data_IF_913825213587
#
_entry.id   IF_913825213587
#
_cell.length_a   1.000
_cell.length_b   1.000
_cell.length_c   1.000
_cell.angle_alpha   90.00
_cell.angle_beta   90.00
_cell.angle_gamma   90.00
#
_symmetry.space_group_name_H-M   'P 1'
#
loop_
_entity.id
_entity.type
_entity.pdbx_description
1 polymer ?
#
# COMPACT_ATOMS: atom_id res chain seq x y z
N UNK A 1 -28.99 -23.34 -24.71
CA UNK A 1 -27.82 -23.19 -25.65
C UNK A 1 -26.97 -21.38 -24.64
N UNK A 2 -26.12 -21.29 -24.45
CA UNK A 2 -25.68 -20.04 -23.82
C UNK A 2 -25.39 -19.26 -25.11
N UNK A 3 -26.44 -18.38 -24.89
CA UNK A 3 -26.39 -16.45 -25.56
C UNK A 3 -24.52 -16.06 -25.22
N UNK A 4 -23.51 -16.57 -26.10
CA UNK A 4 -22.52 -15.34 -25.79
C UNK A 4 -21.99 -14.78 -27.52
N UNK A 5 -22.33 -15.44 -28.62
CA UNK A 5 -21.95 -14.85 -29.98
C UNK A 5 -22.95 -14.86 -30.71
N UNK A 6 -23.87 -14.09 -31.52
CA UNK A 6 -24.43 -14.13 -32.36
C UNK A 6 -25.21 -12.89 -32.71
N UNK A 7 -25.73 -13.11 -34.08
CA UNK A 7 -26.63 -11.81 -34.64
C UNK A 7 -27.79 -12.44 -34.70
N UNK A 8 -29.12 -11.49 -33.75
CA UNK A 8 -30.12 -11.78 -33.94
C UNK A 8 -31.01 -10.98 -34.87
N UNK A 9 -31.48 -11.50 -35.82
CA UNK A 9 -32.50 -10.63 -36.57
C UNK A 9 -34.15 -11.55 -36.46
N UNK A 10 -34.75 -10.55 -35.83
CA UNK A 10 -36.10 -11.06 -35.41
C UNK A 10 -37.37 -10.84 -36.30
N UNK A 11 -37.85 -12.06 -37.34
CA UNK A 11 -38.80 -12.05 -38.45
C UNK A 11 -40.14 -12.42 -38.02
N UNK A 12 -41.15 -11.28 -37.95
CA UNK A 12 -42.56 -11.54 -37.19
C UNK A 12 -42.92 -10.65 -38.22
N UNK A 13 -44.39 -11.10 -39.01
CA UNK A 13 -45.74 -10.15 -39.73
C UNK A 13 -45.59 -8.72 -39.49
N UNK A 14 -45.30 -8.13 -40.19
CA UNK A 14 -46.17 -6.83 -39.61
C UNK A 14 -47.39 -6.62 -39.24
N UNK A 15 -47.64 -7.05 -38.19
CA UNK A 15 -49.16 -6.32 -37.42
C UNK A 15 -49.12 -5.26 -37.76
N UNK A 16 -50.23 -4.61 -39.19
CA UNK A 16 -51.20 -3.26 -39.28
C UNK A 16 -51.01 -2.70 -37.71
N UNK A 17 -50.23 -1.46 -38.14
CA UNK A 17 -50.43 -0.19 -36.89
C UNK A 17 -51.87 0.38 -37.11
N UNK A 18 -52.69 -0.24 -36.37
CA UNK A 18 -53.99 0.21 -36.18
C UNK A 18 -53.58 1.16 -35.21
N UNK A 19 -53.77 2.52 -35.62
CA UNK A 19 -53.88 4.38 -34.59
C UNK A 19 -54.65 3.47 -33.38
N UNK A 20 -53.34 3.39 -32.60
CA UNK A 20 -53.56 3.54 -30.65
C UNK A 20 -53.13 4.70 -30.70
N UNK A 21 -53.72 5.22 -29.29
CA UNK A 21 -53.33 6.58 -28.84
C UNK A 21 -52.12 6.44 -28.35
N UNK A 22 -51.38 8.39 -28.54
CA UNK A 22 -50.00 8.18 -28.05
C UNK A 22 -49.69 7.77 -26.81
N UNK A 23 -48.40 7.01 -26.64
CA UNK A 23 -48.24 6.83 -25.38
C UNK A 23 -47.77 5.09 -25.35
N UNK A 24 -48.71 4.18 -25.78
CA UNK A 24 -48.25 2.87 -25.84
C UNK A 24 -47.66 1.77 -26.78
N UNK A 25 -46.16 1.72 -26.80
CA UNK A 25 -45.63 0.78 -27.94
C UNK A 25 -45.65 -0.74 -27.07
N UNK A 26 -47.17 -0.96 -27.28
CA UNK A 26 -46.88 -2.69 -26.66
C UNK A 26 -46.49 -3.51 -27.68
N UNK A 27 -44.88 -3.56 -27.60
CA UNK A 27 -44.17 -4.70 -27.80
C UNK A 27 -45.00 -5.68 -27.72
N UNK A 28 -45.24 -6.95 -28.96
CA UNK A 28 -45.81 -8.14 -28.33
C UNK A 28 -44.90 -9.03 -27.43
N UNK A 29 -45.95 -9.96 -27.17
CA UNK A 29 -45.08 -10.70 -26.46
C UNK A 29 -44.06 -11.45 -27.25
N UNK A 30 -43.16 -12.10 -26.84
CA UNK A 30 -41.99 -12.71 -27.18
C UNK A 30 -42.31 -13.87 -28.18
N UNK A 31 -43.22 -14.31 -27.27
CA UNK A 31 -44.00 -16.00 -28.10
C UNK A 31 -44.52 -15.45 -29.88
N UNK A 32 -44.65 -14.42 -29.92
CA UNK A 32 -45.15 -14.19 -30.90
C UNK A 32 -44.14 -13.79 -32.55
N UNK A 33 -42.71 -14.04 -31.80
CA UNK A 33 -41.68 -13.82 -32.67
C UNK A 33 -40.82 -15.43 -32.92
N UNK A 34 -40.52 -15.17 -34.63
CA UNK A 34 -39.58 -16.19 -34.65
C UNK A 34 -37.90 -15.25 -35.13
N UNK A 35 -37.08 -16.13 -34.39
CA UNK A 35 -35.58 -15.59 -34.80
C UNK A 35 -34.76 -16.31 -35.87
N UNK A 36 -34.05 -15.34 -36.15
CA UNK A 36 -33.23 -16.29 -37.42
C UNK A 36 -31.84 -15.76 -36.98
N UNK A 37 -31.03 -16.97 -36.58
CA UNK A 37 -29.69 -16.65 -35.93
C UNK A 37 -28.61 -16.67 -36.55
N UNK A 38 -27.81 -15.49 -36.64
CA UNK A 38 -26.48 -16.14 -37.48
C UNK A 38 -25.70 -16.28 -36.37
N UNK A 39 -24.66 -17.28 -36.89
CA UNK A 39 -23.53 -17.65 -35.61
C UNK A 39 -22.30 -17.22 -35.88
N UNK A 40 -21.64 -16.52 -35.22
CA UNK A 40 -20.82 -15.67 -35.33
C UNK A 40 -18.89 -16.41 -34.72
N UNK A 41 -18.39 -16.44 -35.03
CA UNK A 41 -16.65 -17.09 -34.86
C UNK A 41 -16.49 -16.35 -33.54
N UNK A 42 -15.37 -17.17 -33.04
CA UNK A 42 -14.27 -16.06 -32.02
C UNK A 42 -13.92 -14.54 -32.17
N UNK A 43 -13.79 -14.54 -33.41
CA UNK A 43 -13.36 -13.33 -33.64
C UNK A 43 -14.26 -12.24 -33.94
N UNK A 44 -15.93 -12.80 -33.75
CA UNK A 44 -17.05 -12.36 -34.36
C UNK A 44 -17.57 -12.19 -36.09
N UNK A 45 -16.41 -12.67 -36.45
CA UNK A 45 -17.22 -13.08 -38.18
C UNK A 45 -18.29 -14.07 -38.12
N UNK A 46 -19.12 -13.57 -39.13
CA UNK A 46 -20.11 -14.66 -39.30
C UNK A 46 -19.65 -15.69 -39.92
N UNK A 47 -19.95 -17.06 -39.70
CA UNK A 47 -20.04 -18.19 -39.81
C UNK A 47 -20.66 -18.40 -41.02
N UNK A 48 -21.30 -17.86 -41.44
CA UNK A 48 -22.64 -18.25 -42.64
C UNK A 48 -23.18 -19.49 -42.05
N UNK A 49 -23.17 -20.01 -40.87
CA UNK A 49 -24.28 -20.95 -40.49
C UNK A 49 -25.84 -19.98 -39.98
N UNK A 50 -26.37 -20.00 -40.74
CA UNK A 50 -27.63 -19.30 -39.99
C UNK A 50 -28.40 -20.78 -39.47
N UNK A 51 -29.37 -20.33 -38.44
CA UNK A 51 -30.49 -21.54 -37.96
C UNK A 51 -32.00 -20.45 -38.00
N UNK A 52 -32.64 -20.75 -38.62
CA UNK A 52 -34.00 -20.00 -38.85
C UNK A 52 -34.74 -20.23 -37.84
N UNK A 53 -35.91 -19.20 -37.78
CA UNK A 53 -37.38 -19.95 -37.16
C UNK A 53 -37.06 -20.89 -35.60
N UNK A 54 -35.71 -20.43 -34.97
CA UNK A 54 -35.38 -20.07 -33.56
C UNK A 54 -36.85 -19.32 -32.50
N UNK A 55 -37.09 -20.38 -31.44
CA UNK A 55 -38.27 -19.91 -30.54
C UNK A 55 -37.47 -19.09 -29.10
N UNK A 56 -38.71 -17.92 -28.66
CA UNK A 56 -37.35 -17.22 -27.89
C UNK A 56 -37.31 -18.48 -26.53
N UNK A 57 -37.92 -19.35 -26.40
CA UNK A 57 -37.47 -20.48 -24.88
C UNK A 57 -35.90 -21.18 -25.23
N UNK A 58 -35.65 -21.09 -26.86
CA UNK A 58 -34.13 -21.61 -26.98
C UNK A 58 -32.84 -20.48 -27.01
N UNK A 59 -33.69 -19.19 -26.72
CA UNK A 59 -32.61 -17.86 -26.54
C UNK A 59 -32.26 -17.98 -25.30
N UNK A 60 -31.39 -18.67 -24.66
CA UNK A 60 -31.31 -18.39 -23.24
C UNK A 60 -29.86 -17.95 -23.05
N UNK A 61 -29.83 -16.21 -22.57
CA UNK A 61 -28.86 -15.41 -21.86
C UNK A 61 -27.85 -16.58 -20.99
N UNK A 62 -26.38 -17.34 -21.21
CA UNK A 62 -25.69 -17.20 -19.81
C UNK A 62 -26.12 -16.64 -18.71
N UNK A 63 -26.25 -17.58 -18.04
CA UNK A 63 -26.62 -17.29 -16.32
C UNK A 63 -25.50 -16.22 -15.68
N UNK A 64 -24.37 -16.73 -16.03
CA UNK A 64 -23.29 -16.19 -15.58
C UNK A 64 -23.06 -14.37 -15.94
N UNK A 65 -22.89 -14.38 -17.14
CA UNK A 65 -22.39 -13.28 -17.59
C UNK A 65 -23.65 -11.97 -17.74
N UNK A 66 -23.80 -11.19 -17.16
CA UNK A 66 -24.54 -10.36 -17.52
C UNK A 66 -25.88 -10.36 -16.28
N UNK A 67 -25.60 -11.06 -14.90
CA UNK A 67 -26.58 -11.27 -13.80
C UNK A 67 -26.58 -9.61 -13.62
N UNK A 68 -27.52 -9.69 -12.81
CA UNK A 68 -28.46 -8.18 -12.11
C UNK A 68 -27.30 -7.22 -11.74
N UNK A 69 -26.63 -8.42 -11.17
CA UNK A 69 -25.15 -7.75 -10.24
C UNK A 69 -24.36 -6.90 -11.32
N UNK A 70 -23.91 -7.65 -12.15
CA UNK A 70 -22.88 -7.35 -12.83
C UNK A 70 -23.42 -6.27 -14.14
N UNK A 71 -24.48 -6.27 -14.17
CA UNK A 71 -25.34 -5.33 -15.20
C UNK A 71 -25.19 -3.47 -14.33
N UNK A 72 -25.48 -3.65 -13.25
CA UNK A 72 -25.89 -2.59 -12.12
C UNK A 72 -24.24 -2.19 -12.08
N UNK A 73 -23.17 -2.71 -11.66
CA UNK A 73 -21.82 -2.37 -11.90
C UNK A 73 -21.69 -2.17 -12.94
N UNK A 74 -21.70 -2.64 -13.85
CA UNK A 74 -21.56 -1.90 -15.35
C UNK A 74 -22.04 -0.50 -15.78
N UNK A 75 -23.10 -0.63 -15.36
CA UNK A 75 -23.96 1.02 -15.84
C UNK A 75 -23.29 2.07 -14.94
N UNK A 76 -23.16 1.74 -13.54
CA UNK A 76 -22.40 2.37 -12.68
C UNK A 76 -20.89 2.93 -12.96
N UNK A 77 -20.47 2.00 -13.66
CA UNK A 77 -19.04 2.52 -14.46
C UNK A 77 -18.87 2.97 -15.63
N UNK A 78 -20.22 2.63 -16.47
CA UNK A 78 -19.81 3.09 -17.78
C UNK A 78 -20.92 4.53 -17.58
N UNK A 79 -21.49 4.84 -17.24
CA UNK A 79 -22.61 5.75 -16.93
C UNK A 79 -22.36 6.66 -15.67
N UNK A 80 -23.07 8.03 -16.68
CA UNK A 80 -23.29 9.14 -15.24
C UNK A 80 -24.68 9.80 -15.29
N UNK A 81 -25.04 9.58 -14.46
CA UNK A 81 -26.64 10.26 -13.65
C UNK A 81 -26.26 11.95 -14.11
N UNK A 82 -26.88 11.94 -14.77
CA UNK A 82 -27.14 13.76 -15.35
C UNK A 82 -28.77 13.76 -14.88
N UNK A 83 -29.45 14.67 -13.56
CA UNK A 83 -30.38 15.01 -13.05
C UNK A 83 -31.91 14.48 -13.80
N UNK A 84 -31.99 13.46 -14.71
CA UNK A 84 -33.20 12.91 -15.26
C UNK A 84 -32.50 12.21 -16.15
N UNK A 85 -31.64 11.71 -16.44
CA UNK A 85 -30.95 11.19 -17.29
C UNK A 85 -29.84 9.85 -17.12
N UNK A 86 -29.36 8.99 -17.81
CA UNK A 86 -28.24 8.32 -17.45
C UNK A 86 -27.32 8.41 -18.99
N UNK A 87 -26.47 8.93 -18.93
CA UNK A 87 -25.53 9.52 -19.79
C UNK A 87 -24.21 8.54 -20.17
N UNK A 88 -23.72 7.88 -20.77
CA UNK A 88 -22.34 7.39 -20.65
C UNK A 88 -21.52 8.71 -21.11
N UNK A 89 -20.07 8.04 -20.08
CA UNK A 89 -19.26 8.82 -19.66
C UNK A 89 -18.51 9.43 -20.88
N UNK A 90 -17.97 10.39 -20.86
CA UNK A 90 -17.15 11.11 -22.23
C UNK A 90 -16.00 10.08 -22.64
N UNK A 91 -15.40 9.33 -21.57
CA UNK A 91 -13.92 8.67 -22.00
C UNK A 91 -14.64 7.31 -22.43
N UNK A 92 -15.56 6.79 -22.62
CA UNK A 92 -16.11 5.75 -23.01
C UNK A 92 -16.40 5.82 -24.13
N UNK A 93 -17.84 6.54 -24.60
CA UNK A 93 -17.80 7.69 -25.45
C UNK A 93 -16.29 7.79 -26.80
N UNK A 94 -15.22 8.44 -26.30
CA UNK A 94 -14.16 8.08 -27.13
C UNK A 94 -13.55 7.26 -27.78
N UNK A 95 -13.49 6.23 -26.25
CA UNK A 95 -12.70 5.16 -26.47
C UNK A 95 -13.44 4.17 -27.62
N UNK A 96 -14.74 3.92 -27.60
CA UNK A 96 -15.56 3.21 -28.10
C UNK A 96 -16.10 3.62 -29.07
N UNK A 97 -15.68 4.87 -30.08
CA UNK A 97 -16.02 5.45 -30.84
C UNK A 97 -17.47 5.60 -31.45
N UNK A 98 -18.17 6.14 -29.83
CA UNK A 98 -19.87 5.60 -29.85
C UNK A 98 -20.20 6.92 -30.46
N UNK A 99 -19.30 7.98 -30.71
CA UNK A 99 -20.01 9.04 -32.14
C UNK A 99 -20.42 8.90 -33.15
N UNK A 100 -19.70 8.04 -33.75
CA UNK A 100 -19.93 7.40 -34.83
C UNK A 100 -20.53 6.26 -34.99
N UNK A 101 -20.96 5.56 -34.16
CA UNK A 101 -22.09 4.70 -34.38
C UNK A 101 -23.63 5.14 -35.02
N UNK A 102 -23.96 4.61 -35.47
CA UNK A 102 -25.77 4.99 -36.14
C UNK A 102 -26.39 3.97 -35.60
N UNK A 103 -27.62 4.49 -35.38
CA UNK A 103 -28.67 3.36 -34.53
C UNK A 103 -28.90 2.24 -35.82
N UNK A 104 -29.15 2.50 -37.39
CA UNK A 104 -29.00 1.01 -38.33
C UNK A 104 -27.61 0.47 -37.93
N UNK A 105 -26.01 0.71 -37.63
CA UNK A 105 -25.72 -0.05 -37.86
C UNK A 105 -25.53 -1.37 -36.38
N UNK A 106 -26.01 -0.54 -35.37
CA UNK A 106 -26.34 -1.63 -34.11
C UNK A 106 -27.38 -2.09 -33.43
N UNK A 107 -28.17 -1.81 -34.22
CA UNK A 107 -29.86 -2.04 -33.76
C UNK A 107 -30.57 -2.29 -35.10
N UNK A 108 -31.54 -3.48 -35.33
CA UNK A 108 -32.10 -4.05 -36.53
C UNK A 108 -33.69 -3.50 -36.12
N UNK A 109 -34.05 -3.09 -37.21
CA UNK A 109 -35.13 -2.66 -37.09
C UNK A 109 -35.88 -0.98 -36.73
N UNK A 110 -36.74 -0.55 -36.70
CA UNK A 110 -37.12 1.19 -36.40
C UNK A 110 -36.65 1.50 -35.25
N UNK A 111 -36.14 2.97 -35.15
CA UNK A 111 -35.70 3.33 -33.95
C UNK A 111 -37.14 3.31 -32.92
N UNK A 112 -36.12 2.63 -31.85
CA UNK A 112 -37.26 2.51 -30.63
C UNK A 112 -37.49 3.83 -30.33
N UNK A 113 -38.68 4.28 -30.32
CA UNK A 113 -39.24 5.22 -29.41
C UNK A 113 -39.97 4.67 -27.55
N UNK A 114 -38.41 5.30 -26.92
CA UNK A 114 -38.70 4.60 -25.29
C UNK A 114 -40.15 5.33 -24.44
N UNK A 115 -40.62 5.11 -23.96
CA UNK A 115 -41.54 5.86 -22.75
C UNK A 115 -41.06 6.66 -22.04
N UNK A 116 -40.73 7.86 -21.64
CA UNK A 116 -40.40 8.40 -20.51
C UNK A 116 -40.68 7.65 -19.03
N UNK A 117 -39.37 6.90 -18.65
CA UNK A 117 -39.80 6.54 -17.49
C UNK A 117 -39.42 7.04 -15.99
N UNK A 118 -40.52 7.72 -15.27
CA UNK A 118 -39.99 8.59 -14.40
C UNK A 118 -38.82 7.80 -13.50
N UNK A 119 -37.61 8.66 -13.27
CA UNK A 119 -36.18 8.05 -12.41
C UNK A 119 -36.98 7.90 -10.97
N UNK A 120 -36.71 6.46 -10.20
CA UNK A 120 -37.39 6.50 -9.12
C UNK A 120 -36.18 7.01 -8.17
N UNK A 121 -36.93 7.71 -6.96
CA UNK A 121 -35.95 9.20 -6.42
C UNK A 121 -35.52 7.67 -5.62
N UNK A 122 -34.03 7.80 -5.99
CA UNK A 122 -32.85 6.79 -4.52
C UNK A 122 -32.68 7.57 -3.50
N UNK A 123 -33.33 7.44 -2.56
CA UNK A 123 -33.77 8.22 -1.52
C UNK A 123 -32.11 8.47 -0.76
N UNK A 124 -31.73 9.31 0.16
CA UNK A 124 -30.75 9.58 0.33
C UNK A 124 -29.35 8.74 1.10
N UNK A 125 -28.23 8.72 -0.21
CA UNK A 125 -27.57 8.15 0.08
C UNK A 125 -26.75 8.31 1.85
N UNK A 126 -26.91 7.19 2.72
CA UNK A 126 -25.99 7.47 3.79
C UNK A 126 -24.78 7.35 4.06
N UNK A 127 -24.21 8.77 3.74
CA UNK A 127 -22.75 9.39 3.67
C UNK A 127 -22.51 10.47 3.81
N UNK A 128 -23.08 11.37 3.31
CA UNK A 128 -22.63 13.11 3.38
C UNK A 128 -23.60 13.58 4.06
N UNK A 129 -23.16 13.97 5.90
CA UNK A 129 -23.67 14.66 6.48
C UNK A 129 -22.36 15.67 6.68
N UNK A 130 -21.83 16.56 5.86
CA UNK A 130 -21.64 17.66 6.08
C UNK A 130 -21.62 18.84 4.92
N UNK A 131 -22.17 20.33 4.78
CA UNK A 131 -22.12 21.65 4.08
C UNK A 131 -20.70 22.46 4.82
N UNK A 132 -19.78 22.73 3.99
CA UNK A 132 -18.78 23.18 4.54
C UNK A 132 -19.34 25.18 4.53
N UNK A 133 -18.92 25.51 6.02
CA UNK A 133 -18.91 27.01 6.32
C UNK A 133 -17.87 27.86 5.02
N UNK A 134 -18.62 28.90 4.47
CA UNK A 134 -18.11 29.76 4.07
C UNK A 134 -17.39 30.84 4.68
N UNK A 135 -16.33 31.17 4.22
CA UNK A 135 -15.46 32.24 4.26
C UNK A 135 -15.96 33.90 4.21
N UNK A 136 -16.09 34.52 4.80
CA UNK A 136 -16.31 36.23 4.75
C UNK A 136 -15.31 36.63 5.71
N UNK A 137 -14.77 38.23 5.07
CA UNK A 137 -14.11 39.08 5.08
C UNK A 137 -14.00 39.95 6.42
N UNK A 138 -13.12 40.35 7.09
CA UNK A 138 -12.72 41.79 7.35
C UNK A 138 -12.84 42.39 8.46
N UNK A 139 -11.66 43.44 8.92
CA UNK A 139 -11.53 44.79 9.41
C UNK A 139 -11.40 44.95 11.01
N UNK A 140 -10.25 45.31 11.69
CA UNK A 140 -9.80 46.27 12.51
C UNK A 140 -10.42 46.68 14.06
N UNK A 141 -9.20 47.22 14.85
CA UNK A 141 -8.86 47.80 15.44
C UNK A 141 -10.05 47.50 17.00
N UNK A 142 -9.03 47.95 18.28
CA UNK A 142 -8.21 48.59 18.83
C UNK A 142 -7.67 48.22 20.44
N UNK A 143 -6.65 48.53 20.44
CA UNK A 143 -6.02 48.73 22.07
C UNK A 143 -6.29 47.59 23.51
N UNK A 144 -5.20 47.14 23.63
CA UNK A 144 -4.55 47.94 25.18
C UNK A 144 -3.13 47.53 25.51
N UNK A 145 -1.93 48.71 24.89
CA UNK A 145 -1.38 48.61 25.92
C UNK A 145 -0.14 47.58 27.11
N UNK A 146 1.23 47.42 26.29
CA UNK A 146 2.43 48.07 26.38
C UNK A 146 3.05 47.68 28.33
N UNK A 147 4.00 46.61 28.29
CA UNK A 147 5.37 47.69 28.47
C UNK A 147 6.38 46.79 28.58
N UNK A 148 7.68 47.08 28.29
CA UNK A 148 8.41 46.19 28.63
C UNK A 148 9.86 45.61 28.19
N UNK A 149 9.95 45.86 27.09
CA UNK A 149 11.55 45.73 26.16
C UNK A 149 11.88 47.10 26.50
N UNK A 150 13.56 47.02 26.79
CA UNK A 150 14.87 46.18 26.73
C UNK A 150 15.95 47.18 27.51
N UNK A 151 17.03 46.47 28.14
CA UNK A 151 18.09 47.43 28.13
C UNK A 151 19.35 45.89 28.09
N UNK A 152 20.13 45.99 26.96
CA UNK A 152 21.17 45.70 26.57
C UNK A 152 22.44 45.73 26.64
N UNK A 153 23.28 45.74 27.45
CA UNK A 153 25.19 45.66 27.06
C UNK A 153 25.62 46.69 26.59
N UNK A 154 26.60 46.80 27.40
CA UNK A 154 28.14 46.11 27.09
C UNK A 154 29.08 47.37 27.88
N UNK A 155 30.11 46.27 28.20
CA UNK A 155 31.44 46.86 29.31
C UNK A 155 32.64 47.59 28.45
N UNK A 156 33.49 48.82 28.50
CA UNK A 156 34.77 48.40 28.14
C UNK A 156 35.57 49.69 29.19
N UNK A 157 36.79 49.27 29.38
CA UNK A 157 37.89 48.97 29.86
C UNK A 157 38.65 50.60 30.33
N UNK A 158 39.20 51.08 31.30
CA UNK A 158 40.21 51.92 31.95
C UNK A 158 39.74 53.29 32.00
N UNK A 159 41.15 53.73 33.48
CA UNK A 159 42.15 53.58 33.97
C UNK A 159 41.93 54.28 35.04
N UNK A 160 43.73 54.04 35.56
CA UNK A 160 44.64 54.71 36.93
C UNK A 160 43.94 55.93 37.14
N UNK A 161 44.21 55.80 38.74
CA UNK A 161 45.14 57.06 39.19
C UNK A 161 45.46 56.89 40.72
N UNK A 162 46.74 56.34 41.73
CA UNK A 162 46.67 56.59 42.90
C UNK A 162 46.84 57.44 43.13
N UNK A 163 46.91 58.04 44.74
CA UNK A 163 47.71 59.29 45.38
C UNK A 163 48.27 57.90 46.40
N UNK A 164 49.81 58.55 47.09
CA UNK A 164 50.26 57.68 48.20
C UNK A 164 50.26 58.88 49.88
N UNK A 165 49.98 57.87 50.50
CA UNK A 165 50.67 58.76 51.95
C UNK A 165 51.46 57.88 52.83
N UNK A 166 52.57 57.86 52.58
CA UNK A 166 53.96 57.55 53.66
C UNK A 166 53.38 57.13 54.86
N UNK A 167 54.00 55.87 55.80
CA UNK A 167 54.57 55.81 56.90
C UNK A 167 55.58 54.43 57.21
N UNK A 168 56.87 54.03 57.38
CA UNK A 168 57.81 53.38 57.93
C UNK A 168 57.29 51.86 57.95
N UNK A 169 57.97 51.48 57.59
CA UNK A 169 59.21 50.22 57.81
C UNK A 169 59.35 49.34 58.84
N UNK A 170 59.72 47.84 58.95
CA UNK A 170 60.68 47.26 59.43
C UNK A 170 59.50 46.46 60.42
N UNK A 171 58.55 45.21 59.73
CA UNK A 171 58.51 44.04 60.49
C UNK A 171 57.47 43.26 59.50
N UNK A 172 57.89 43.25 58.46
CA UNK A 172 56.23 42.79 57.74
C UNK A 172 56.40 41.78 56.95
N UNK A 173 58.10 40.43 56.81
CA UNK A 173 58.11 39.21 55.73
C UNK A 173 57.48 37.80 56.36
N UNK A 174 57.23 38.06 58.05
CA UNK A 174 55.96 37.20 58.57
C UNK A 174 54.51 37.36 58.38
N UNK A 175 53.95 38.41 58.32
CA UNK A 175 52.41 39.19 58.09
C UNK A 175 51.79 39.08 57.15
N UNK A 176 52.81 39.52 55.85
CA UNK A 176 52.14 39.21 54.19
C UNK A 176 51.97 37.82 54.03
N UNK A 177 52.99 37.03 54.67
CA UNK A 177 52.91 35.58 53.97
C UNK A 177 51.92 35.06 54.83
N UNK A 178 51.09 35.60 56.54
CA UNK A 178 50.31 35.37 56.77
C UNK A 178 49.10 36.11 56.24
N UNK A 179 48.93 36.62 55.79
CA UNK A 179 47.81 37.82 55.54
C UNK A 179 47.31 37.09 54.05
N UNK A 180 48.35 36.92 53.09
CA UNK A 180 48.06 35.74 51.70
C UNK A 180 47.70 34.40 51.93
N UNK A 181 48.34 33.73 52.90
CA UNK A 181 47.66 32.20 53.42
C UNK A 181 46.19 32.27 54.04
N UNK A 182 45.66 33.63 54.43
CA UNK A 182 44.63 33.55 55.09
C UNK A 182 43.43 33.79 53.71
N UNK A 183 43.55 34.85 52.75
CA UNK A 183 43.61 34.85 51.84
C UNK A 183 43.38 33.30 50.60
N UNK A 184 44.41 33.03 50.35
CA UNK A 184 44.65 31.52 50.15
C UNK A 184 43.37 30.31 50.41
N UNK A 185 43.27 30.82 51.84
CA UNK A 185 42.18 29.61 52.42
C UNK A 185 40.85 30.00 52.25
N UNK A 186 40.68 31.06 52.50
CA UNK A 186 39.46 32.06 52.10
C UNK A 186 39.20 31.43 50.95
N UNK A 187 39.64 31.75 49.97
CA UNK A 187 39.24 31.45 48.69
C UNK A 187 38.95 29.99 48.03
N UNK A 188 39.99 29.25 48.49
CA UNK A 188 40.35 27.62 48.60
C UNK A 188 38.53 27.14 49.06
N UNK A 189 38.28 27.94 50.58
CA UNK A 189 36.59 27.31 51.07
C UNK A 189 35.73 27.91 50.11
N UNK A 190 35.47 29.09 49.57
CA UNK A 190 34.75 29.86 48.69
C UNK A 190 34.31 28.71 47.32
N UNK A 191 35.70 28.57 46.84
CA UNK A 191 35.65 27.43 46.01
C UNK A 191 34.84 25.81 45.84
N UNK A 192 35.03 25.82 46.94
CA UNK A 192 34.84 24.41 47.69
C UNK A 192 33.33 24.38 47.63
N UNK A 193 32.89 25.66 48.18
CA UNK A 193 31.76 25.89 48.42
C UNK A 193 30.68 26.40 47.23
N UNK A 194 31.49 26.85 46.37
CA UNK A 194 30.77 26.73 44.60
C UNK A 194 30.62 25.11 44.09
N UNK A 195 31.93 24.46 44.24
CA UNK A 195 32.02 23.62 43.92
C UNK A 195 30.66 22.42 44.31
N UNK A 196 30.55 22.29 45.66
CA UNK A 196 29.18 22.09 46.56
C UNK A 196 28.06 21.77 45.89
N UNK A 197 27.61 23.64 46.00
CA UNK A 197 26.56 23.72 45.40
C UNK A 197 26.17 23.79 44.15
N UNK A 198 27.64 23.32 43.05
CA UNK A 198 27.09 22.88 41.80
C UNK A 198 26.63 21.65 41.89
N UNK A 199 27.00 20.51 42.31
CA UNK A 199 26.98 19.23 42.64
C UNK A 199 25.86 19.01 43.15
N UNK A 200 25.20 19.65 44.18
CA UNK A 200 23.99 19.55 44.55
C UNK A 200 23.11 20.08 43.37
N UNK A 201 22.69 21.18 43.33
CA UNK A 201 22.04 21.31 41.76
C UNK A 201 21.96 20.23 40.67
N UNK A 202 23.00 20.07 40.02
CA UNK A 202 23.19 18.75 39.51
C UNK A 202 22.28 17.98 39.63
N UNK A 203 23.07 16.84 40.95
CA UNK A 203 21.58 16.05 41.69
C UNK A 203 20.08 16.19 41.42
N UNK A 204 19.91 17.22 42.01
CA UNK A 204 18.27 18.05 41.86
C UNK A 204 17.71 17.72 40.01
N UNK A 205 18.47 18.38 39.33
CA UNK A 205 18.38 18.12 38.03
C UNK A 205 18.68 16.50 37.11
N UNK A 206 18.96 15.73 38.01
CA UNK A 206 19.09 14.68 37.41
C UNK A 206 18.00 13.53 36.96
N UNK A 207 17.34 14.01 37.61
CA UNK A 207 15.87 13.57 36.93
C UNK A 207 14.91 13.78 35.91
N UNK A 208 15.73 15.35 35.69
CA UNK A 208 15.29 15.69 34.33
C UNK A 208 16.63 15.48 33.33
N UNK A 209 17.32 15.15 33.90
CA UNK A 209 18.35 14.64 32.33
C UNK A 209 18.03 13.09 32.19
N UNK A 210 17.98 12.60 33.02
CA UNK A 210 17.12 11.09 32.68
C UNK A 210 15.73 10.96 31.62
N UNK A 211 14.52 11.89 32.36
CA UNK A 211 14.00 12.20 31.10
C UNK A 211 14.29 12.93 29.96
N UNK A 212 15.16 13.67 29.68
CA UNK A 212 15.67 14.04 28.05
C UNK A 212 16.37 12.74 27.58
N UNK A 213 17.02 11.88 28.28
CA UNK A 213 17.94 10.75 27.98
C UNK A 213 16.96 9.74 27.58
N UNK A 214 16.05 9.61 28.17
CA UNK A 214 14.94 8.61 27.31
C UNK A 214 13.61 9.34 26.09
N UNK A 215 14.01 10.61 26.22
CA UNK A 215 13.29 11.21 24.96
C UNK A 215 14.53 11.49 23.78
N UNK A 216 15.73 11.01 23.79
CA UNK A 216 16.71 11.13 23.07
C UNK A 216 17.26 12.48 22.66
N UNK A 217 16.96 13.24 23.59
CA UNK A 217 17.65 14.24 23.38
C UNK A 217 18.88 14.43 23.83
N UNK A 218 20.41 14.14 22.91
CA UNK A 218 21.65 13.98 22.84
C UNK A 218 22.51 15.31 23.18
N UNK A 219 21.82 16.57 22.96
CA UNK A 219 22.59 17.62 23.39
C UNK A 219 22.20 18.08 24.35
N UNK A 220 22.80 17.59 25.56
CA UNK A 220 22.83 18.18 27.39
C UNK A 220 23.58 18.33 28.06
N UNK A 221 24.78 18.54 27.11
CA UNK A 221 25.88 19.10 27.06
C UNK A 221 26.04 20.41 27.83
N UNK A 222 25.27 21.66 27.30
CA UNK A 222 24.84 22.92 28.01
C UNK A 222 24.21 22.90 29.25
N UNK A 223 23.93 22.00 29.80
CA UNK A 223 23.25 21.61 31.32
C UNK A 223 23.75 21.07 32.14
N UNK A 224 24.22 19.93 31.96
CA UNK A 224 24.82 18.50 32.57
C UNK A 224 26.40 19.41 32.94
N UNK A 225 26.70 20.17 33.59
CA UNK A 225 27.81 20.58 33.50
C UNK A 225 28.57 21.02 34.99
N UNK A 226 29.95 20.80 35.04
CA UNK A 226 30.35 21.28 36.72
C UNK A 226 30.94 22.82 36.85
N UNK A 227 31.60 23.63 36.08
CA UNK A 227 32.18 24.31 36.04
C UNK A 227 31.30 25.74 36.42
N UNK A 228 30.00 25.80 36.15
CA UNK A 228 28.75 27.10 36.92
C UNK A 228 27.59 26.34 37.49
N UNK A 229 27.04 27.34 38.07
CA UNK A 229 25.49 27.39 38.58
C UNK A 229 24.52 27.60 37.15
N UNK A 230 23.67 26.66 36.97
CA UNK A 230 22.62 27.14 35.97
C UNK A 230 21.50 27.95 36.85
N UNK A 231 21.70 29.14 35.75
CA UNK A 231 20.61 30.24 35.65
C UNK A 231 19.08 29.13 35.91
N UNK A 232 18.12 30.17 36.85
CA UNK A 232 16.59 29.66 36.88
C UNK A 232 15.79 29.49 35.41
N UNK A 233 16.33 30.82 34.52
CA UNK A 233 16.25 30.63 33.12
C UNK A 233 16.04 29.31 32.21
N UNK A 234 17.93 28.91 32.53
CA UNK A 234 18.27 27.91 31.60
C UNK A 234 17.28 26.04 32.18
N UNK A 235 16.66 26.26 33.56
CA UNK A 235 16.14 25.08 33.70
C UNK A 235 15.19 25.32 33.37
N UNK A 236 14.10 26.10 33.09
CA UNK A 236 12.95 26.86 32.57
C UNK A 236 13.48 26.18 31.41
N UNK A 237 14.26 26.29 30.23
CA UNK A 237 14.48 26.09 29.27
C UNK A 237 14.56 24.47 28.85
N UNK A 238 15.55 23.80 29.56
CA UNK A 238 15.44 22.74 29.92
C UNK A 238 14.09 21.53 29.54
N UNK A 239 13.24 21.78 30.78
CA UNK A 239 12.47 21.72 31.18
C UNK A 239 11.01 22.06 30.19
N UNK A 240 11.31 23.30 29.37
CA UNK A 240 10.65 23.20 28.57
C UNK A 240 10.78 22.53 26.63
N UNK A 241 12.28 22.60 26.68
CA UNK A 241 12.60 21.24 25.41
C UNK A 241 12.26 20.21 26.04
N UNK A 242 12.43 19.37 27.24
CA UNK A 242 11.55 18.48 27.52
C UNK A 242 10.31 17.95 27.01
N UNK A 243 9.03 19.01 27.57
CA UNK A 243 7.28 19.28 27.48
C UNK A 243 7.54 18.84 26.20
N UNK A 244 7.92 20.11 25.42
CA UNK A 244 8.05 20.26 23.38
C UNK A 244 8.51 18.86 22.62
N UNK A 245 9.40 18.42 23.18
CA UNK A 245 9.92 16.86 22.99
C UNK A 245 8.64 16.08 22.64
N UNK A 246 8.23 16.23 24.01
CA UNK A 246 7.48 14.68 24.89
C UNK A 246 5.98 14.75 23.79
N UNK A 247 5.56 16.39 23.72
CA UNK A 247 4.32 16.58 22.87
C UNK A 247 4.40 16.06 21.36
N UNK A 248 5.70 16.53 21.13
CA UNK A 248 5.55 16.47 19.34
C UNK A 248 5.99 14.45 19.32
N UNK A 249 6.54 13.96 20.25
CA UNK A 249 6.18 12.62 20.29
C UNK A 249 5.19 11.78 19.89
N UNK A 250 3.96 12.96 20.77
CA UNK A 250 2.55 12.21 20.72
C UNK A 250 1.64 12.53 19.63
N UNK A 251 2.03 13.81 19.30
CA UNK A 251 1.55 13.62 18.31
C UNK A 251 2.18 13.06 16.86
N UNK A 252 3.32 12.99 16.76
CA UNK A 252 3.85 11.98 15.24
C UNK A 252 3.31 10.68 15.78
N UNK A 253 2.70 9.96 17.08
CA UNK A 253 2.55 8.93 17.63
C UNK A 253 0.55 8.84 17.20
N UNK A 254 -0.10 9.52 17.20
CA UNK A 254 -1.31 9.80 16.64
C UNK A 254 -1.60 9.83 14.80
N UNK A 255 -0.78 10.88 14.60
CA UNK A 255 -0.63 11.12 13.06
C UNK A 255 -0.18 9.69 12.45
N UNK A 256 0.56 8.93 13.07
CA UNK A 256 0.71 7.47 12.57
C UNK A 256 -0.36 6.50 12.86
N UNK A 257 -0.87 6.27 13.96
CA UNK A 257 -2.46 5.76 13.94
C UNK A 257 -3.26 5.89 12.94
N UNK A 258 -3.15 7.60 12.70
CA UNK A 258 -4.44 7.62 11.73
C UNK A 258 -4.05 7.15 10.08
N UNK A 259 -2.80 7.72 10.19
CA UNK A 259 -2.76 6.99 8.58
C UNK A 259 -2.31 5.56 8.41
N UNK A 260 -2.24 4.86 9.41
CA UNK A 260 -2.52 3.58 9.46
C UNK A 260 -3.76 2.68 9.29
N UNK A 261 -4.48 3.83 9.68
CA UNK A 261 -6.11 3.10 10.09
C UNK A 261 -6.68 3.71 8.76
N UNK A 262 -6.59 4.83 7.92
CA UNK A 262 -6.89 5.07 6.74
C UNK A 262 -6.21 4.58 5.26
N UNK A 263 -4.83 3.92 5.91
CA UNK A 263 -4.33 2.96 4.99
C UNK A 263 -4.91 1.70 4.93
N UNK A 264 -5.84 1.56 6.36
CA UNK A 264 -6.10 -0.11 6.07
C UNK A 264 -7.09 0.25 5.82
N UNK A 265 -8.72 1.25 5.89
CA UNK A 265 -9.53 1.60 5.17
C UNK A 265 -9.58 1.67 4.06
N UNK A 266 -8.33 2.25 3.34
CA UNK A 266 -8.07 2.60 1.96
C UNK A 266 -7.69 0.64 1.16
N UNK A 267 -6.93 0.08 1.70
CA UNK A 267 -7.07 -1.49 1.56
C UNK A 267 -8.31 -2.33 1.92
N UNK A 268 -9.29 -2.33 2.63
CA UNK A 268 -10.61 -2.53 3.30
C UNK A 268 -11.80 -2.25 1.99
N UNK A 269 -11.19 -0.89 1.02
CA UNK A 269 -12.03 -0.92 0.21
C UNK A 269 -12.46 -1.80 -0.78
N UNK A 270 -13.55 -2.69 -1.22
CA UNK A 270 -14.14 -3.93 -2.13
C UNK A 270 -13.03 -3.03 -3.38
N UNK A 271 -12.66 -3.84 -3.92
CA UNK A 271 -11.48 -3.45 -5.14
C UNK A 271 -13.06 -3.39 -6.27
N UNK A 272 -13.78 -1.93 -6.53
CA UNK A 272 -14.78 -2.25 -7.41
C UNK A 272 -14.46 -2.16 -8.92
N UNK A 273 -13.64 -3.27 -9.24
CA UNK A 273 -12.73 -3.53 -10.37
C UNK A 273 -13.25 -4.59 -11.22
N UNK A 274 -14.58 -4.19 -12.11
CA UNK A 274 -15.42 -4.94 -12.71
C UNK A 274 -14.45 -5.05 -14.38
N UNK A 275 -13.01 -4.63 -14.39
CA UNK A 275 -11.93 -4.27 -15.06
C UNK A 275 -10.89 -5.51 -15.05
N UNK A 276 -10.64 -5.84 -13.87
CA UNK A 276 -10.08 -6.66 -13.22
C UNK A 276 -10.44 -8.08 -12.90
N UNK A 277 -11.90 -8.19 -13.20
CA UNK A 277 -12.27 -9.52 -13.01
C UNK A 277 -12.27 -10.29 -14.52
N UNK A 278 -11.16 -10.46 -15.23
CA UNK A 278 -11.17 -10.91 -15.98
C UNK A 278 -12.22 -12.27 -16.34
N UNK A 279 -13.01 -12.06 -16.82
CA UNK A 279 -14.32 -13.00 -16.98
C UNK A 279 -13.92 -13.20 -18.40
N UNK A 280 -12.96 -13.31 -18.65
CA UNK A 280 -12.78 -13.77 -20.03
C UNK A 280 -12.98 -15.64 -19.29
N UNK A 281 -13.16 -16.72 -20.39
CA UNK A 281 -13.43 -18.02 -20.23
C UNK A 281 -11.31 -18.09 -19.72
N UNK A 282 -10.98 -19.05 -19.24
CA UNK A 282 -9.98 -19.63 -19.53
C UNK A 282 -9.54 -20.25 -21.14
N UNK A 283 -8.49 -19.70 -21.50
CA UNK A 283 -7.87 -20.04 -22.72
C UNK A 283 -8.45 -21.54 -23.15
N UNK A 284 -9.60 -22.24 -23.91
CA UNK A 284 -9.55 -23.41 -24.33
C UNK A 284 -8.11 -24.42 -24.52
N UNK A 285 -7.64 -25.02 -23.96
CA UNK A 285 -6.17 -25.86 -24.38
C UNK A 285 -6.55 -26.72 -24.88
N UNK A 286 -5.68 -26.86 -26.28
CA UNK A 286 -6.15 -28.72 -26.92
C UNK A 286 -5.58 -29.67 -25.55
N UNK A 287 -6.08 -30.94 -25.53
CA UNK A 287 -5.61 -31.56 -24.66
C UNK A 287 -4.48 -32.11 -25.04
N UNK A 288 -3.58 -32.35 -23.74
CA UNK A 288 -2.53 -33.06 -23.79
C UNK A 288 -2.25 -34.49 -24.03
N UNK A 289 -1.86 -34.53 -25.62
CA UNK A 289 -1.93 -36.17 -25.74
C UNK A 289 -0.77 -36.80 -25.22
N UNK A 290 -0.99 -37.82 -23.98
CA UNK A 290 -0.04 -38.32 -23.82
C UNK A 290 0.08 -39.45 -24.66
N UNK A 291 1.50 -40.29 -25.08
CA UNK A 291 1.56 -41.29 -25.03
C UNK A 291 0.84 -42.71 -25.12
N UNK A 292 0.62 -43.56 -25.60
CA UNK A 292 -0.16 -44.65 -25.44
C UNK A 292 0.23 -45.02 -24.40
N UNK A 293 1.46 -45.66 -23.62
CA UNK A 293 1.38 -46.20 -22.57
C UNK A 293 1.30 -45.65 -21.07
N UNK A 294 1.22 -44.24 -21.18
CA UNK A 294 0.96 -43.35 -20.29
C UNK A 294 -0.38 -43.20 -19.61
N UNK A 295 -0.36 -43.84 -18.24
CA UNK A 295 -1.53 -42.83 -17.77
C UNK A 295 -2.04 -41.58 -17.13
N UNK A 296 -2.80 -40.93 -17.28
CA UNK A 296 -2.66 -39.24 -16.25
C UNK A 296 -2.07 -39.91 -15.14
N UNK A 297 -2.48 -40.55 -14.08
CA UNK A 297 -2.10 -40.90 -13.06
C UNK A 297 -0.70 -40.94 -13.26
N UNK A 298 -0.11 -41.77 -14.06
CA UNK A 298 1.58 -42.57 -14.40
C UNK A 298 2.45 -40.61 -14.83
N UNK A 299 1.52 -39.83 -15.70
CA UNK A 299 1.93 -38.71 -15.66
C UNK A 299 2.24 -37.62 -14.75
N UNK A 300 1.12 -37.83 -13.92
CA UNK A 300 1.07 -36.75 -12.61
C UNK A 300 2.40 -37.35 -11.89
N UNK A 301 2.97 -38.77 -11.72
CA UNK A 301 3.93 -39.06 -10.47
C UNK A 301 5.32 -39.09 -11.41
N UNK A 302 5.35 -38.69 -12.69
CA UNK A 302 6.53 -38.40 -13.42
C UNK A 302 6.63 -36.82 -13.08
N UNK A 303 5.46 -35.71 -13.54
CA UNK A 303 5.35 -34.20 -13.35
C UNK A 303 6.15 -34.04 -11.71
N UNK A 304 5.50 -35.10 -10.50
CA UNK A 304 5.82 -34.41 -9.21
C UNK A 304 7.12 -34.68 -8.81
N UNK A 305 7.96 -35.76 -9.67
CA UNK A 305 9.47 -36.01 -9.64
C UNK A 305 10.30 -35.18 -10.29
N UNK A 306 10.07 -34.67 -10.86
CA UNK A 306 10.34 -33.50 -12.03
C UNK A 306 10.47 -32.35 -11.46
N UNK A 307 9.11 -32.00 -10.78
CA UNK A 307 8.98 -30.96 -9.94
C UNK A 307 9.95 -30.32 -8.89
N UNK A 308 10.14 -31.77 -8.28
CA UNK A 308 10.77 -32.00 -7.35
C UNK A 308 12.26 -31.24 -7.55
N UNK A 309 13.15 -32.22 -8.54
CA UNK A 309 14.64 -31.99 -8.90
C UNK A 309 14.22 -30.08 -9.54
N UNK A 310 13.32 -29.63 -10.04
CA UNK A 310 13.35 -28.43 -10.72
C UNK A 310 13.28 -27.17 -9.38
N UNK A 311 12.41 -27.78 -8.13
CA UNK A 311 12.24 -26.55 -7.36
C UNK A 311 13.56 -26.24 -6.09
N UNK A 312 13.93 -27.52 -6.07
CA UNK A 312 15.15 -27.40 -5.21
C UNK A 312 16.84 -27.47 -6.66
N UNK A 313 16.62 -27.33 -7.46
CA UNK A 313 17.59 -27.34 -8.38
C UNK A 313 19.03 -26.87 -8.20
N UNK A 314 19.01 -25.33 -7.09
CA UNK A 314 20.32 -25.11 -6.46
C UNK A 314 20.12 -25.49 -4.98
N UNK A 315 19.58 -26.53 -4.30
CA UNK A 315 19.89 -27.07 -3.11
C UNK A 315 20.78 -27.97 -3.85
N UNK A 316 20.56 -29.24 -4.61
CA UNK A 316 21.22 -30.27 -5.31
C UNK A 316 22.42 -30.47 -6.45
N UNK A 317 23.59 -31.05 -6.33
CA UNK A 317 24.70 -31.02 -7.01
C UNK A 317 24.21 -31.78 -7.83
N UNK A 318 23.34 -31.22 -8.73
CA UNK A 318 22.77 -31.58 -9.84
C UNK A 318 23.84 -31.43 -10.94
N UNK A 319 24.81 -30.03 -11.22
CA UNK A 319 26.07 -29.72 -12.29
C UNK A 319 27.32 -30.86 -12.19
N UNK A 320 27.37 -30.86 -10.84
CA UNK A 320 28.64 -31.76 -10.49
C UNK A 320 28.36 -33.24 -10.78
N UNK A 321 27.18 -33.63 -10.70
CA UNK A 321 26.61 -35.05 -10.78
C UNK A 321 26.63 -35.22 -12.22
N UNK A 322 25.51 -34.73 -13.06
CA UNK A 322 25.07 -34.47 -14.41
C UNK A 322 25.59 -33.80 -14.99
N UNK A 323 26.00 -33.12 -14.66
CA UNK A 323 27.32 -32.46 -15.86
C UNK A 323 26.61 -31.09 -16.46
N UNK A 324 25.25 -30.67 -16.05
CA UNK A 324 24.06 -29.46 -16.52
C UNK A 324 22.97 -28.99 -15.55
N UNK A 325 22.94 -28.03 -15.24
CA UNK A 325 21.83 -26.96 -14.24
C UNK A 325 20.57 -27.86 -13.99
N UNK A 326 20.13 -28.22 -15.11
CA UNK A 326 19.08 -28.84 -15.00
C UNK A 326 18.64 -30.39 -15.80
N UNK A 327 17.56 -30.94 -14.91
CA UNK A 327 17.16 -32.21 -15.29
C UNK A 327 16.16 -31.69 -16.21
N UNK A 328 15.60 -32.68 -17.72
CA UNK A 328 14.75 -32.93 -18.52
C UNK A 328 13.41 -33.28 -17.88
N UNK A 329 12.31 -33.32 -18.22
CA UNK A 329 11.02 -34.49 -18.34
C UNK A 329 10.94 -35.52 -18.68
N UNK A 330 12.19 -35.59 -19.74
CA UNK A 330 12.34 -36.78 -20.56
C UNK A 330 13.85 -38.12 -19.52
N UNK A 331 14.79 -37.15 -19.15
CA UNK A 331 15.57 -37.98 -18.31
C UNK A 331 15.00 -38.62 -17.37
N UNK A 332 13.52 -37.80 -16.37
CA UNK A 332 12.82 -38.22 -15.53
C UNK A 332 11.74 -39.73 -16.05
N UNK A 333 11.19 -39.25 -16.94
CA UNK A 333 10.88 -40.71 -17.91
C UNK A 333 11.61 -41.62 -18.01
N UNK A 334 12.83 -41.60 -18.53
CA UNK A 334 14.04 -42.86 -19.05
C UNK A 334 14.32 -43.15 -17.33
N UNK A 335 14.84 -42.37 -16.30
CA UNK A 335 15.14 -42.81 -15.08
C UNK A 335 14.14 -44.24 -14.52
N UNK A 336 12.65 -43.80 -14.53
CA UNK A 336 11.67 -44.45 -14.21
C UNK A 336 11.73 -45.78 -14.72
N UNK A 337 11.98 -45.70 -15.92
CA UNK A 337 11.39 -46.93 -16.88
C UNK A 337 12.35 -47.33 -17.36
N UNK A 338 14.02 -47.19 -17.41
CA UNK A 338 15.06 -47.98 -17.55
C UNK A 338 15.09 -49.61 -16.61
N UNK A 339 15.04 -50.19 -17.26
CA UNK A 339 15.28 -51.91 -17.23
C UNK A 339 16.50 -52.10 -16.14
N UNK A 340 17.97 -50.96 -17.19
CA UNK A 340 19.28 -51.30 -16.95
C UNK A 340 19.97 -50.93 -15.79
N UNK A 341 20.68 -51.84 -14.93
CA UNK A 341 21.00 -51.41 -13.75
C UNK A 341 22.70 -50.55 -14.19
N UNK A 342 22.36 -50.32 -15.18
CA UNK A 342 24.58 -49.51 -15.54
C UNK A 342 24.24 -48.42 -14.72
N UNK A 343 25.97 -48.29 -14.59
CA UNK A 343 26.38 -47.19 -13.68
C UNK A 343 25.85 -45.69 -14.40
N UNK A 344 25.58 -45.96 -15.61
CA UNK A 344 25.67 -44.35 -16.29
C UNK A 344 24.30 -44.22 -16.63
N UNK A 345 23.28 -44.54 -16.15
CA UNK A 345 21.59 -45.02 -16.13
C UNK A 345 21.70 -43.74 -15.41
N UNK A 346 19.78 -43.37 -16.08
CA UNK A 346 19.27 -41.75 -15.21
C UNK A 346 19.60 -42.05 -13.89
N UNK A 347 18.65 -43.22 -13.61
CA UNK A 347 18.01 -43.56 -12.35
C UNK A 347 19.51 -43.38 -11.56
N UNK A 348 20.60 -44.24 -11.75
CA UNK A 348 21.81 -44.41 -10.69
C UNK A 348 22.27 -42.72 -10.57
N UNK A 349 22.24 -41.81 -11.55
CA UNK A 349 22.43 -40.32 -11.85
C UNK A 349 22.15 -39.78 -10.50
N UNK A 350 20.12 -39.95 -10.73
CA UNK A 350 19.51 -39.21 -9.97
C UNK A 350 19.60 -39.90 -8.52
N UNK A 351 19.37 -40.83 -8.38
CA UNK A 351 19.86 -41.26 -6.93
C UNK A 351 21.53 -40.64 -6.20
N UNK A 352 22.34 -40.43 -7.04
CA UNK A 352 24.05 -40.36 -6.65
C UNK A 352 23.74 -38.64 -6.30
N UNK A 353 22.75 -38.02 -7.35
CA UNK A 353 22.51 -36.44 -6.57
C UNK A 353 22.02 -36.53 -5.53
N UNK A 354 21.01 -37.70 -4.95
CA UNK A 354 20.21 -36.87 -3.70
C UNK A 354 20.61 -37.81 -2.70
N UNK A 355 21.48 -39.16 -3.17
CA UNK A 355 22.50 -39.58 -1.48
C UNK A 355 23.67 -38.47 -1.56
N UNK A 356 24.49 -37.83 -2.67
CA UNK A 356 25.76 -36.62 -2.26
C UNK A 356 24.80 -35.83 -1.55
N UNK A 357 23.79 -34.62 -1.82
CA UNK A 357 23.25 -34.07 -1.40
C UNK A 357 22.65 -34.31 0.32
N UNK A 358 22.56 -35.75 0.80
CA UNK A 358 21.79 -36.18 1.70
C UNK A 358 23.58 -36.32 2.69
N UNK A 359 24.74 -36.65 2.14
CA UNK A 359 25.84 -36.97 3.00
C UNK A 359 26.59 -35.24 3.34
N UNK A 360 26.33 -34.43 2.30
CA UNK A 360 27.25 -32.92 2.30
C UNK A 360 26.18 -32.53 3.51
N UNK A 361 24.69 -32.75 3.47
CA UNK A 361 24.50 -32.32 4.83
C UNK A 361 24.81 -33.21 6.01
N UNK A 362 24.33 -33.92 5.93
CA UNK A 362 24.83 -34.69 7.46
C UNK A 362 26.25 -34.60 8.10
N UNK A 363 27.49 -34.31 6.86
CA UNK A 363 28.69 -33.61 7.81
C UNK A 363 28.50 -32.41 8.10
N UNK A 364 27.85 -31.54 7.40
CA UNK A 364 27.29 -30.42 7.79
C UNK A 364 26.54 -30.01 9.78
N UNK A 365 25.81 -30.96 9.76
CA UNK A 365 24.89 -31.04 11.23
C UNK A 365 25.93 -31.77 12.53
N UNK A 366 26.96 -32.86 12.58
CA UNK A 366 27.62 -33.28 13.05
C UNK A 366 29.09 -32.63 13.02
N UNK A 367 29.54 -31.19 12.29
CA UNK A 367 30.42 -30.60 12.47
C UNK A 367 30.42 -29.68 13.77
N UNK A 368 29.31 -29.28 14.17
CA UNK A 368 29.10 -28.10 15.09
C UNK A 368 28.49 -28.78 16.97
N UNK A 369 28.99 -29.68 16.76
CA UNK A 369 29.20 -30.85 18.39
C UNK A 369 30.70 -30.50 19.24
N UNK A 370 31.43 -29.45 18.46
CA UNK A 370 32.78 -30.01 18.52
C UNK A 370 33.72 -28.22 19.51
N UNK A 371 32.97 -27.72 19.88
CA UNK A 371 33.71 -27.01 21.10
C UNK A 371 32.61 -26.39 22.00
N UNK A 372 32.34 -27.01 23.08
CA UNK A 372 32.09 -26.75 24.53
C UNK A 372 33.11 -26.83 25.32
#
# INVERSE_FOLDING_TARGET
MYLTEYCICASGECCVLSRLKRGELLIPSAERYTYDISLLDKNNVETGEIRERVSHQQLLRSKSLWARNVIRVFLKNSCAADHERLTVKKELVEKLGLDHMCWDEVFGGPVAEFPRTPLMHRGPSKGSLRPPPLHLNGQTMDDFDAQYEADFVNITEKEKKRKRTKKTDLENKSIEEKKEEKRRKKESIKNEKKKRAIAQQQEELEGLFEQARKLSIDDLSRWEQDERLLTGAEIVELKQLIRQTKEKIREEKRLAKQREKEALLEWKKPRDDVACDDLQPLPEYAPLRLPIWMSDDDFGDHLFIFQFFQSFAELLPIREVHGTSNIKFAEIVSAIRSPSPDTDDMFAQLMHILLKAKTERADEEDGDEGDF
#
